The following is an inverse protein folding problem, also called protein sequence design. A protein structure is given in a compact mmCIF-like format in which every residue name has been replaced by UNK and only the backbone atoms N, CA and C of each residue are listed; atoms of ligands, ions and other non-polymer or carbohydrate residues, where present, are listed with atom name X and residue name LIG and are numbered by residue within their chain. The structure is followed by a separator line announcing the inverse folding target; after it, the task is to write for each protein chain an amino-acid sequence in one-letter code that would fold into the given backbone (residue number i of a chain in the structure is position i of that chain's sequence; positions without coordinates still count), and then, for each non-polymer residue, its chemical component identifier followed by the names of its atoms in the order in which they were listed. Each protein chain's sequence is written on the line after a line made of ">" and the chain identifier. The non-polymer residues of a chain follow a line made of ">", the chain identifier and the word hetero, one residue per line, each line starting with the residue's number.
data_IF_339713285699
#
_entry.id   IF_339713285699
#
_cell.length_a   1.000
_cell.length_b   1.000
_cell.length_c   1.000
_cell.angle_alpha   90.00
_cell.angle_beta   90.00
_cell.angle_gamma   90.00
#
_symmetry.space_group_name_H-M   'P 1'
#
loop_
_entity.id
_entity.type
_entity.pdbx_description
1 polymer ?
#
# COMPACT_ATOMS: atom_id res chain seq x y z
N UNK A 1 -8.74 -21.99 14.61
CA UNK A 1 -8.98 -20.39 13.89
C UNK A 1 -10.11 -20.33 13.59
N UNK A 2 -10.69 -18.81 13.79
CA UNK A 2 -11.82 -18.41 13.42
C UNK A 2 -12.18 -18.05 12.11
N UNK A 3 -12.99 -19.21 11.12
CA UNK A 3 -12.92 -18.26 9.84
C UNK A 3 -14.11 -17.35 9.90
N UNK A 4 -15.29 -17.65 10.85
CA UNK A 4 -15.86 -16.02 11.01
C UNK A 4 -15.40 -14.98 10.99
N UNK A 5 -14.25 -14.86 11.47
CA UNK A 5 -13.56 -13.39 11.86
C UNK A 5 -12.59 -13.49 10.61
N UNK A 6 -11.83 -14.19 10.06
CA UNK A 6 -11.19 -14.05 8.62
C UNK A 6 -12.43 -13.77 7.37
N UNK A 7 -13.32 -13.92 7.27
CA UNK A 7 -14.76 -13.14 6.55
C UNK A 7 -14.95 -12.35 6.93
N UNK A 8 -15.14 -12.20 7.86
CA UNK A 8 -15.92 -10.42 8.32
C UNK A 8 -14.48 -9.42 7.96
N UNK A 9 -13.23 -9.86 8.05
CA UNK A 9 -11.88 -9.08 7.77
C UNK A 9 -11.99 -8.77 6.72
N UNK A 10 -12.11 -9.92 5.51
CA UNK A 10 -12.01 -9.90 4.27
C UNK A 10 -13.06 -8.89 3.23
N UNK A 11 -14.75 -8.89 3.85
CA UNK A 11 -15.76 -8.08 3.64
C UNK A 11 -15.61 -7.23 3.66
N UNK A 12 -14.69 -6.38 4.73
CA UNK A 12 -14.40 -5.19 5.39
C UNK A 12 -12.83 -4.70 4.07
N UNK A 13 -12.08 -5.50 3.78
CA UNK A 13 -10.74 -5.46 2.88
C UNK A 13 -11.71 -4.88 1.74
N UNK A 14 -12.58 -5.84 0.91
CA UNK A 14 -13.12 -5.64 0.18
C UNK A 14 -13.37 -4.20 0.01
N UNK A 15 -14.36 -3.76 0.79
CA UNK A 15 -15.34 -2.35 0.87
C UNK A 15 -14.21 -1.39 1.04
N UNK A 16 -13.21 -1.44 1.98
CA UNK A 16 -12.11 -0.27 2.09
C UNK A 16 -11.35 -0.28 0.65
N UNK A 17 -11.15 -1.71 0.00
CA UNK A 17 -10.34 -1.53 -1.90
C UNK A 17 -11.46 -0.74 -2.61
N UNK A 18 -12.50 -0.95 -2.39
CA UNK A 18 -13.25 -0.03 -3.71
C UNK A 18 -13.50 0.82 -3.40
N UNK A 19 -13.32 1.25 -1.83
CA UNK A 19 -13.53 3.04 -1.65
C UNK A 19 -11.87 3.57 -1.84
N UNK A 20 -10.87 3.05 -1.75
CA UNK A 20 -9.41 3.49 -2.23
C UNK A 20 -9.14 3.65 -3.93
N UNK A 21 -10.28 2.55 -4.50
CA UNK A 21 -9.87 2.68 -5.93
C UNK A 21 -10.30 4.12 -6.67
N UNK A 22 -11.22 4.85 -5.50
CA UNK A 22 -11.34 6.69 -6.34
C UNK A 22 -10.22 7.44 -6.03
N UNK A 23 -9.02 7.21 -5.34
CA UNK A 23 -7.91 7.74 -5.06
C UNK A 23 -7.25 8.03 -6.49
N UNK A 24 -6.71 9.39 -6.66
CA UNK A 24 -5.77 9.92 -7.81
C UNK A 24 -5.01 9.02 -7.76
N UNK A 25 -4.45 8.52 -9.13
CA UNK A 25 -3.10 8.24 -9.33
C UNK A 25 -2.69 6.74 -8.70
N UNK A 26 -3.40 6.03 -7.92
CA UNK A 26 -3.37 4.47 -7.41
C UNK A 26 -3.28 3.96 -8.65
N UNK A 27 -2.33 3.10 -8.61
CA UNK A 27 -2.23 1.96 -9.83
C UNK A 27 -2.23 0.40 -9.93
N UNK A 28 -2.17 -0.17 -8.19
CA UNK A 28 -2.35 -1.28 -7.77
C UNK A 28 -2.54 -1.13 -5.86
N UNK A 29 -3.20 -2.16 -5.29
CA UNK A 29 -3.50 -2.48 -4.35
C UNK A 29 -3.66 -3.74 -3.77
N UNK A 30 -2.32 -3.76 -3.33
CA UNK A 30 -2.34 -5.45 -2.34
C UNK A 30 -2.67 -5.47 -0.85
N UNK A 31 -2.67 -6.95 -0.23
CA UNK A 31 -2.43 -7.00 1.30
C UNK A 31 -1.80 -7.99 1.20
N UNK A 32 -1.16 -7.61 2.35
CA UNK A 32 0.07 -8.39 2.87
C UNK A 32 -0.30 -9.02 4.38
N UNK A 33 0.81 -9.67 5.29
CA UNK A 33 0.94 -9.98 6.20
C UNK A 33 0.08 -10.60 6.90
N UNK A 34 -0.56 -10.86 7.87
CA UNK A 34 -1.76 -12.05 8.99
C UNK A 34 -2.72 -11.80 7.60
N UNK A 35 -3.32 -11.24 7.05
CA UNK A 35 -4.45 -11.65 6.19
C UNK A 35 -4.52 -11.88 5.26
N UNK A 36 -2.77 -11.81 4.70
CA UNK A 36 -2.36 -12.90 3.43
C UNK A 36 -2.13 -14.37 3.73
N UNK A 37 -1.42 -14.70 4.63
CA UNK A 37 -0.98 -15.54 5.58
C UNK A 37 -2.49 -16.64 5.87
N UNK A 38 -3.59 -15.50 5.82
CA UNK A 38 -4.67 -16.58 6.72
C UNK A 38 -4.43 -16.73 8.28
N UNK A 39 -3.45 -15.96 8.52
CA UNK A 39 -3.23 -16.22 10.44
C UNK A 39 -3.63 -14.59 11.10
N UNK A 40 -5.13 -14.76 10.54
CA UNK A 40 -6.03 -13.50 11.63
C UNK A 40 -6.02 -13.62 13.18
N UNK A 41 -5.12 -12.76 13.81
CA UNK A 41 -6.15 -12.48 15.16
C UNK A 41 -6.71 -11.60 15.59
N UNK A 42 -7.62 -11.19 16.75
CA UNK A 42 -8.50 -10.62 16.90
C UNK A 42 -8.00 -8.75 16.78
N UNK A 43 -6.46 -8.82 17.42
CA UNK A 43 -5.68 -7.69 17.24
C UNK A 43 -5.14 -7.21 15.76
N UNK A 44 -4.91 -7.93 15.02
CA UNK A 44 -4.25 -7.79 13.97
C UNK A 44 -5.13 -6.53 13.11
N UNK A 45 -4.27 -5.96 12.47
CA UNK A 45 -4.51 -4.71 11.26
C UNK A 45 -4.58 -5.47 9.90
N UNK A 46 -4.87 -4.37 9.03
CA UNK A 46 -4.67 -4.71 7.77
C UNK A 46 -3.78 -4.27 6.99
N UNK A 47 -2.59 -4.87 6.43
CA UNK A 47 -1.68 -4.46 6.29
C UNK A 47 -1.94 -3.83 4.39
N UNK A 48 -2.01 -2.46 3.64
CA UNK A 48 -2.03 -2.51 2.32
C UNK A 48 -0.90 -2.06 2.15
N UNK A 49 -0.10 -2.91 1.09
CA UNK A 49 0.65 -2.40 -0.17
C UNK A 49 0.09 -1.39 -1.31
N UNK A 50 0.58 -0.35 -1.53
CA UNK A 50 0.07 0.54 -3.10
C UNK A 50 1.29 0.55 -4.06
N UNK A 51 0.76 0.16 -5.18
CA UNK A 51 1.33 0.83 -6.48
C UNK A 51 1.13 2.32 -6.72
N UNK A 52 1.86 3.42 -6.69
CA UNK A 52 0.89 4.94 -7.03
C UNK A 52 1.98 5.25 -8.34
N UNK A 53 1.18 6.01 -9.34
CA UNK A 53 2.18 6.80 -10.60
C UNK A 53 3.35 7.80 -10.34
N UNK A 54 4.55 7.46 -10.76
CA UNK A 54 5.58 7.99 -10.77
C UNK A 54 5.26 9.52 -10.76
N UNK A 55 6.20 10.59 -9.49
CA UNK A 55 5.74 11.43 -9.04
C UNK A 55 4.12 12.12 -8.76
N UNK A 56 3.48 10.96 -8.19
CA UNK A 56 2.17 11.66 -7.76
C UNK A 56 2.45 10.79 -6.07
N UNK A 57 3.32 10.19 -5.78
CA UNK A 57 3.23 9.26 -4.68
C UNK A 57 2.90 10.30 -3.61
N UNK A 58 3.09 11.34 -2.93
CA UNK A 58 2.75 11.73 -2.19
C UNK A 58 0.96 12.31 -1.75
N UNK A 59 0.65 12.76 -3.29
CA UNK A 59 -0.88 12.97 -3.38
C UNK A 59 -1.55 11.71 -3.08
N UNK A 60 -1.28 10.93 -3.82
CA UNK A 60 -1.69 8.98 -3.60
C UNK A 60 -2.15 8.59 -2.09
N UNK A 61 -0.57 9.18 -1.10
CA UNK A 61 -0.43 8.76 -0.20
C UNK A 61 -1.56 9.74 0.69
N UNK A 62 -1.50 11.08 0.60
CA UNK A 62 -2.47 12.26 1.81
C UNK A 62 -3.82 11.78 1.20
N UNK A 63 -4.16 11.65 0.13
CA UNK A 63 -5.78 10.69 -0.18
C UNK A 63 -6.07 9.68 -0.06
N UNK A 64 -5.18 8.74 -0.07
CA UNK A 64 -5.80 7.26 0.68
C UNK A 64 -5.61 7.13 2.13
N UNK A 65 -5.18 7.85 3.02
CA UNK A 65 -5.04 7.98 4.47
C UNK A 65 -6.29 9.26 4.88
N UNK A 66 -6.78 10.07 3.91
CA UNK A 66 -7.65 11.40 4.37
C UNK A 66 -8.86 10.16 4.30
N UNK A 67 -9.07 9.78 2.70
CA UNK A 67 -10.16 8.97 3.17
C UNK A 67 -10.58 7.31 3.85
N UNK A 68 -8.98 6.97 4.98
CA UNK A 68 -9.33 6.05 5.70
C UNK A 68 -9.40 6.45 6.55
N UNK A 69 -8.91 8.20 6.84
CA UNK A 69 -9.37 8.69 8.03
C UNK A 69 -10.78 9.27 8.81
N UNK A 70 -11.45 9.82 7.05
CA UNK A 70 -12.86 9.78 7.31
C UNK A 70 -13.75 8.79 7.30
N UNK A 71 -13.38 7.79 7.07
CA UNK A 71 -14.30 6.55 7.21
C UNK A 71 -13.87 5.89 8.41
N UNK A 72 -13.22 5.83 9.16
CA UNK A 72 -12.39 5.87 10.77
C UNK A 72 -11.33 4.67 10.47
N UNK A 73 -11.36 4.03 9.43
CA UNK A 73 -10.50 2.51 9.00
C UNK A 73 -8.72 3.14 8.96
N UNK A 74 -8.53 4.22 9.01
CA UNK A 74 -7.08 4.65 9.24
C UNK A 74 -6.55 3.83 10.83
N UNK A 75 -5.62 3.02 10.71
CA UNK A 75 -4.84 2.67 11.87
C UNK A 75 -4.01 4.02 12.66
N UNK A 76 -4.18 3.81 13.85
CA UNK A 76 -4.27 4.59 14.76
C UNK A 76 -3.28 4.44 15.49
N UNK A 77 -1.94 5.14 16.38
CA UNK A 77 -1.13 4.26 17.30
C UNK A 77 -1.57 4.49 18.43
N UNK A 78 -2.80 5.19 18.72
CA UNK A 78 -3.25 5.44 20.01
C UNK A 78 -4.30 4.67 20.52
N UNK A 79 -4.74 3.51 19.47
CA UNK A 79 -6.47 3.52 19.42
C UNK A 79 -6.47 1.84 19.24
N UNK A 80 -7.33 1.13 19.52
CA UNK A 80 -7.36 -0.03 18.64
C UNK A 80 -7.32 -0.65 17.53
N UNK A 81 -5.75 -1.40 17.33
CA UNK A 81 -5.47 -1.74 15.86
C UNK A 81 -6.60 -2.47 15.30
N UNK A 82 -7.08 -3.29 15.88
CA UNK A 82 -8.21 -4.49 15.55
C UNK A 82 -8.93 -4.28 13.99
N UNK A 83 -8.30 -4.89 12.97
CA UNK A 83 -8.99 -4.47 12.03
C UNK A 83 -9.08 -2.90 11.05
N UNK A 84 -7.89 -1.95 11.82
CA UNK A 84 -7.78 -0.94 10.90
C UNK A 84 -6.76 -1.27 10.03
N UNK A 85 -6.72 -0.42 8.71
CA UNK A 85 -5.72 -0.45 8.03
C UNK A 85 -4.92 0.51 7.81
N UNK A 86 -3.63 -0.38 7.84
CA UNK A 86 -2.51 0.40 7.85
C UNK A 86 -2.01 0.35 6.26
N UNK A 87 -1.80 2.12 5.95
CA UNK A 87 -0.97 1.77 4.53
C UNK A 87 0.39 1.75 4.49
N UNK A 88 0.63 0.84 4.99
CA UNK A 88 1.91 0.20 5.29
C UNK A 88 3.08 0.87 4.55
N UNK A 89 3.08 0.08 3.04
CA UNK A 89 4.30 0.66 2.04
C UNK A 89 3.48 0.76 0.47
N UNK A 90 4.19 1.91 0.37
CA UNK A 90 4.04 2.75 -1.12
C UNK A 90 4.99 2.52 -1.77
N UNK A 91 4.84 2.22 -3.27
CA UNK A 91 5.79 2.32 -4.06
C UNK A 91 5.79 3.25 -5.37
N UNK A 92 6.37 3.96 -6.36
CA UNK A 92 6.21 4.37 -7.78
C UNK A 92 5.97 3.10 -8.79
N UNK A 93 5.27 3.23 -9.61
CA UNK A 93 5.27 2.67 -10.89
C UNK A 93 6.53 2.03 -11.56
N UNK A 94 7.72 3.26 -11.74
CA UNK A 94 8.98 3.32 -11.97
C UNK A 94 10.18 2.81 -10.81
N UNK A 95 9.83 2.51 -9.79
CA UNK A 95 10.31 1.91 -8.61
C UNK A 95 9.51 0.63 -7.90
N UNK A 96 9.60 -0.42 -8.61
CA UNK A 96 8.86 -1.40 -7.65
C UNK A 96 9.76 -2.38 -7.34
N UNK A 97 10.96 -2.51 -7.84
CA UNK A 97 12.09 -3.43 -6.89
C UNK A 97 11.83 -3.48 -5.25
N UNK A 98 11.97 -4.26 -4.49
CA UNK A 98 11.53 -4.07 -2.97
C UNK A 98 13.08 -4.45 -2.53
N UNK A 99 13.57 -3.33 -1.47
CA UNK A 99 14.70 -3.29 -0.92
C UNK A 99 14.37 -3.04 0.96
N UNK A 100 15.03 -3.40 1.73
CA UNK A 100 15.97 -4.78 1.24
C UNK A 100 15.82 -6.18 0.25
N UNK A 101 16.34 -6.90 0.19
CA UNK A 101 16.37 -7.92 -0.35
C UNK A 101 16.27 -9.23 0.52
N UNK A 102 15.48 -9.85 1.18
CA UNK A 102 15.78 -10.82 2.27
C UNK A 102 14.41 -12.21 2.29
N UNK A 103 14.60 -13.09 2.68
CA UNK A 103 13.19 -13.94 3.34
C UNK A 103 12.19 -13.86 3.79
N UNK A 104 12.16 -12.43 4.85
CA UNK A 104 10.72 -11.94 5.05
C UNK A 104 10.37 -11.51 4.43
N UNK A 105 10.90 -10.30 3.39
CA UNK A 105 10.09 -9.33 2.55
C UNK A 105 9.48 -10.45 1.29
N UNK A 106 10.56 -11.68 0.70
CA UNK A 106 9.94 -12.66 -0.16
C UNK A 106 8.97 -13.15 0.21
N UNK A 107 9.08 -13.65 1.64
CA UNK A 107 7.73 -14.79 1.47
C UNK A 107 6.38 -13.50 1.84
N UNK A 108 6.00 -12.06 2.96
CA UNK A 108 5.58 -11.26 2.91
C UNK A 108 4.91 -10.73 1.61
N UNK A 109 5.62 -10.84 0.33
CA UNK A 109 5.39 -9.97 -1.17
C UNK A 109 5.24 -11.25 -2.23
N UNK A 110 5.40 -11.94 -1.85
CA UNK A 110 5.09 -13.77 -2.80
C UNK A 110 3.71 -14.00 -2.19
N UNK A 111 3.22 -13.68 -1.05
CA UNK A 111 1.93 -13.73 -0.61
C UNK A 111 0.93 -13.16 -0.73
N UNK A 112 1.40 -11.80 -1.43
CA UNK A 112 0.69 -10.69 -1.51
C UNK A 112 -0.90 -10.86 -2.37
N UNK A 113 -1.76 -10.90 -1.76
CA UNK A 113 -3.03 -10.78 -1.97
C UNK A 113 -3.69 -9.21 -2.66
N UNK A 114 -3.66 -9.75 -4.38
CA UNK A 114 -3.73 -8.54 -5.34
C UNK A 114 -5.35 -8.12 -4.61
N UNK A 115 -5.87 -7.32 -4.62
CA UNK A 115 -7.27 -6.13 -4.62
C UNK A 115 -7.56 -5.69 -5.72
N UNK A 116 -6.61 -4.43 -6.56
CA UNK A 116 -7.03 -3.66 -7.74
C UNK A 116 -5.94 -3.84 -8.24
N UNK A 117 -6.03 -4.17 -9.26
CA UNK A 117 -5.11 -3.42 -10.64
C UNK A 117 -4.86 -3.04 -11.93
N UNK A 118 -4.75 -1.89 -12.71
CA UNK A 118 -4.95 -0.91 -12.96
C UNK A 118 -4.96 -1.55 -14.70
N UNK A 119 -3.69 -2.03 -14.46
CA UNK A 119 -2.72 -2.66 -15.82
C UNK A 119 -1.49 -3.53 -15.91
N UNK A 120 -1.44 -4.15 -15.06
CA UNK A 120 -0.82 -5.70 -14.66
C UNK A 120 0.09 -5.00 -13.74
N UNK A 121 0.08 -4.07 -12.78
CA UNK A 121 1.14 -3.55 -12.25
C UNK A 121 1.52 -4.72 -11.23
N UNK A 122 0.64 -5.48 -11.07
CA UNK A 122 1.07 -7.14 -10.22
C UNK A 122 2.34 -7.72 -10.60
N UNK A 123 2.01 -7.95 -11.64
CA UNK A 123 2.66 -9.23 -13.01
C UNK A 123 4.19 -7.76 -12.91
N UNK A 124 4.25 -6.47 -13.12
CA UNK A 124 5.46 -6.43 -13.63
C UNK A 124 5.75 -5.60 -11.78
N UNK A 125 5.29 -5.48 -10.40
CA UNK A 125 6.03 -5.69 -9.68
C UNK A 125 6.70 -7.34 -8.91
N UNK A 126 5.72 -8.38 -10.12
CA UNK A 126 6.64 -9.70 -9.62
C UNK A 126 8.04 -10.41 -10.44
N UNK A 127 7.89 -9.40 -11.20
CA UNK A 127 8.75 -9.67 -12.59
C UNK A 127 10.05 -8.83 -12.10
N UNK A 128 9.98 -7.60 -11.46
CA UNK A 128 10.66 -6.55 -10.66
C UNK A 128 11.10 -7.42 -9.56
N UNK A 129 10.72 -8.08 -9.12
CA UNK A 129 10.99 -8.57 -7.50
C UNK A 129 11.41 -10.21 -7.86
N UNK A 130 11.99 -10.77 -8.90
CA UNK A 130 12.12 -12.07 -9.16
C UNK A 130 13.27 -12.83 -8.19
N UNK A 131 13.84 -11.82 -7.64
CA UNK A 131 14.98 -12.43 -6.26
C UNK A 131 14.07 -12.88 -5.54
N UNK A 132 12.84 -12.99 -5.12
CA UNK A 132 12.39 -13.34 -3.51
C UNK A 132 12.17 -15.25 -4.43
N UNK A 133 12.66 -15.60 -5.32
CA UNK A 133 12.78 -16.94 -5.98
C UNK A 133 13.52 -17.51 -5.41
N UNK A 134 14.82 -16.81 -5.12
CA UNK A 134 16.34 -17.51 -4.45
C UNK A 134 15.93 -17.55 -2.76
N UNK A 135 14.75 -17.17 -2.39
CA UNK A 135 14.05 -17.29 -0.80
C UNK A 135 12.88 -18.38 -1.42
N UNK A 136 13.06 -19.21 -2.14
CA UNK A 136 11.91 -20.57 -2.30
C UNK A 136 10.20 -20.26 -2.11
N UNK A 137 10.23 -18.79 -2.72
CA UNK A 137 8.76 -17.92 -3.20
C UNK A 137 8.31 -18.73 -4.66
N UNK A 138 7.36 -19.18 -4.67
CA UNK A 138 6.58 -20.02 -6.06
C UNK A 138 6.74 -18.80 -7.18
N UNK A 139 6.99 -19.36 -8.21
CA UNK A 139 7.04 -18.61 -9.12
C UNK A 139 5.75 -17.52 -9.59
N UNK A 140 5.94 -16.64 -9.67
CA UNK A 140 5.08 -15.58 -9.83
C UNK A 140 4.23 -15.61 -10.84
N UNK A 141 2.99 -16.17 -11.02
CA UNK A 141 1.95 -16.13 -11.56
C UNK A 141 1.09 -14.47 -12.10
N UNK A 142 0.98 -13.98 -13.32
CA UNK A 142 0.41 -13.17 -14.04
C UNK A 142 -0.50 -13.63 -14.26
N UNK A 143 -2.05 -13.88 -13.57
CA UNK A 143 -3.05 -14.41 -13.53
C UNK A 143 -4.11 -13.49 -12.68
N UNK A 144 -4.74 -12.79 -12.50
CA UNK A 144 -5.71 -12.77 -11.74
C UNK A 144 -6.89 -11.66 -12.32
N UNK A 145 -8.50 -11.91 -11.99
CA UNK A 145 -9.10 -11.46 -12.23
C UNK A 145 -9.84 -10.85 -11.11
N UNK A 146 -9.53 -9.20 -10.94
CA UNK A 146 -9.52 -8.45 -10.19
C UNK A 146 -10.65 -7.77 -10.72
N UNK A 147 -11.62 -7.44 -9.54
CA UNK A 147 -12.90 -6.69 -9.82
C UNK A 147 -12.55 -5.07 -10.02
N UNK A 148 -13.14 -4.63 -11.46
CA UNK A 148 -13.22 -3.42 -11.76
C UNK A 148 -14.70 -3.03 -11.84
N UNK A 149 -14.24 -1.77 -11.02
CA UNK A 149 -15.61 -0.60 -10.93
C UNK A 149 -15.45 -0.12 -11.84
N UNK A 150 -16.17 0.20 -13.07
CA UNK A 150 -16.04 1.21 -14.14
C UNK A 150 -16.41 2.77 -13.87
N UNK A 151 -17.72 2.69 -13.14
CA UNK A 151 -17.60 4.35 -12.41
C UNK A 151 -16.78 4.77 -11.74
N UNK A 152 -16.07 4.00 -10.75
CA UNK A 152 -14.64 4.73 -9.81
C UNK A 152 -14.12 5.05 -11.15
N UNK A 153 -13.29 4.40 -11.71
CA UNK A 153 -12.49 4.27 -12.53
C UNK A 153 -12.47 5.66 -13.44
N UNK A 154 -13.61 5.97 -14.15
CA UNK A 154 -14.28 7.49 -14.44
C UNK A 154 -14.10 8.27 -13.44
N UNK A 155 -14.11 8.57 -12.24
CA UNK A 155 -13.90 9.37 -11.07
C UNK A 155 -12.48 9.65 -10.85
N UNK A 156 -11.68 8.49 -10.86
CA UNK A 156 -10.05 8.76 -10.24
C UNK A 156 -9.65 9.76 -11.76
N UNK A 157 -10.11 8.70 -13.05
CA UNK A 157 -9.58 9.87 -13.77
C UNK A 157 -9.60 11.25 -13.80
N UNK A 158 -10.79 11.14 -13.72
CA UNK A 158 -11.02 12.93 -14.08
C UNK A 158 -10.56 13.50 -12.86
N UNK A 159 -10.26 12.93 -11.58
CA UNK A 159 -9.46 13.93 -10.18
C UNK A 159 -8.13 13.98 -11.02
N UNK A 160 -7.38 12.35 -11.91
CA UNK A 160 -6.42 12.81 -12.66
C UNK A 160 -5.83 13.92 -13.28
N UNK A 161 -7.38 13.97 -13.93
CA UNK A 161 -6.85 14.82 -15.05
C UNK A 161 -6.70 16.28 -14.32
N UNK A 162 -7.73 16.49 -13.26
CA UNK A 162 -7.36 17.60 -12.40
C UNK A 162 -5.98 18.07 -11.82
N UNK A 163 -5.60 17.09 -11.79
CA UNK A 163 -4.08 17.02 -10.66
C UNK A 163 -3.19 16.67 -11.50
N UNK A 164 -3.24 16.47 -13.19
CA UNK A 164 -2.31 16.67 -13.88
C UNK A 164 -1.18 17.30 -14.09
N UNK A 165 -1.59 18.92 -14.15
CA UNK A 165 -1.16 20.21 -14.39
C UNK A 165 -0.40 20.71 -12.86
N UNK A 166 -0.01 21.92 -13.37
CA UNK A 166 0.92 22.78 -12.44
C UNK A 166 0.24 22.72 -10.84
N UNK A 167 -0.95 22.96 -10.23
CA UNK A 167 -2.25 22.79 -9.52
C UNK A 167 -1.03 21.38 -8.94
N UNK A 168 -1.29 20.14 -9.65
CA UNK A 168 -1.37 19.08 -9.31
C UNK A 168 0.23 18.94 -8.89
N UNK A 169 1.20 19.71 -9.33
CA UNK A 169 2.79 19.64 -8.78
C UNK A 169 2.87 20.12 -8.02
N UNK A 170 2.48 21.45 -7.41
CA UNK A 170 2.18 21.89 -6.73
C UNK A 170 1.72 21.10 -5.15
N UNK A 171 0.59 21.08 -5.43
CA UNK A 171 0.21 19.54 -4.01
C UNK A 171 0.73 18.86 -4.15
N UNK A 172 1.21 18.38 -4.79
CA UNK A 172 2.43 17.17 -4.19
C UNK A 172 3.73 16.98 -3.78
N UNK A 173 4.00 18.57 -4.28
CA UNK A 173 5.26 19.18 -3.53
C UNK A 173 4.76 19.83 -2.08
N UNK A 174 3.59 20.37 -1.96
CA UNK A 174 3.01 20.89 -0.61
C UNK A 174 3.13 19.46 0.03
N UNK A 175 2.20 18.43 0.21
CA UNK A 175 1.71 16.97 0.45
C UNK A 175 2.82 16.49 0.87
N UNK A 176 3.62 16.52 0.42
CA UNK A 176 5.39 15.82 0.42
C UNK A 176 6.16 16.40 1.60
N UNK A 177 5.88 17.37 1.85
CA UNK A 177 6.83 18.31 2.62
C UNK A 177 5.92 18.67 3.97
N UNK A 178 4.60 18.14 4.53
CA UNK A 178 3.61 18.02 4.88
C UNK A 178 3.43 16.67 5.89
N UNK A 179 3.54 15.86 4.86
CA UNK A 179 3.83 14.38 5.87
C UNK A 179 5.15 13.92 5.93
N UNK A 180 6.01 14.89 5.32
CA UNK A 180 7.64 14.08 5.86
C UNK A 180 8.04 14.93 7.60
N UNK A 181 7.58 16.22 7.14
CA UNK A 181 7.18 16.64 8.62
C UNK A 181 6.80 16.15 9.47
N UNK A 182 5.56 15.94 9.54
CA UNK A 182 4.81 14.47 10.32
C UNK A 182 5.55 12.86 10.55
N UNK A 183 5.75 12.78 9.64
CA UNK A 183 7.02 11.75 9.78
C UNK A 183 7.85 11.82 10.35
N UNK A 184 8.89 12.58 10.13
CA UNK A 184 10.12 12.92 11.19
C UNK A 184 9.82 13.15 12.74
N UNK A 185 8.50 13.94 13.21
CA UNK A 185 8.15 13.85 14.01
C UNK A 185 7.87 12.60 15.23
N UNK A 186 7.37 11.75 14.36
CA UNK A 186 7.33 10.18 15.01
C UNK A 186 8.30 9.50 14.40
N UNK A 187 9.30 9.74 13.52
CA UNK A 187 10.63 8.48 14.10
C UNK A 187 11.49 9.80 13.50
N UNK A 188 12.33 9.48 14.35
CA UNK A 188 13.93 10.20 14.36
C UNK A 188 14.80 9.70 13.36
N UNK A 189 14.67 8.40 12.65
CA UNK A 189 15.58 7.66 12.46
C UNK A 189 14.90 7.33 10.89
N UNK A 190 14.01 8.17 10.50
CA UNK A 190 13.87 8.51 8.92
C UNK A 190 14.81 8.48 8.08
N UNK A 191 14.80 7.92 7.24
CA UNK A 191 15.58 7.71 5.70
C UNK A 191 17.44 7.21 6.01
N UNK A 192 17.30 6.84 7.71
CA UNK A 192 19.02 6.74 7.97
C UNK A 192 19.59 5.41 7.71
N UNK A 193 20.49 5.09 7.50
CA UNK A 193 21.26 3.89 6.61
C UNK A 193 20.40 2.59 7.28
N UNK A 194 20.39 2.81 8.57
CA UNK A 194 19.41 1.35 9.43
C UNK A 194 18.13 1.57 9.25
N UNK A 195 17.54 2.60 8.66
CA UNK A 195 15.68 2.51 8.89
C UNK A 195 15.06 2.01 8.22
N UNK A 196 14.48 1.09 8.88
CA UNK A 196 12.74 0.55 8.38
C UNK A 196 12.04 1.60 7.89
N UNK A 197 12.12 2.80 8.62
CA UNK A 197 11.37 4.38 8.15
C UNK A 197 11.86 5.02 6.86
N UNK A 198 11.48 4.82 5.38
CA UNK A 198 12.04 5.28 4.35
C UNK A 198 10.79 6.45 4.11
N UNK A 199 11.14 7.41 3.81
CA UNK A 199 9.83 8.20 2.81
C UNK A 199 10.62 9.14 2.21
N UNK A 200 10.41 9.06 0.28
CA UNK A 200 10.85 9.79 -0.46
C UNK A 200 9.85 9.77 -1.59
N UNK A 201 10.27 10.49 -3.02
CA UNK A 201 9.48 10.51 -4.15
C UNK A 201 9.67 8.93 -4.58
N UNK A 202 10.15 8.14 -4.39
CA UNK A 202 9.83 6.80 -5.31
C UNK A 202 9.31 5.52 -4.22
N UNK A 203 9.44 5.85 -2.66
CA UNK A 203 8.87 4.66 -1.80
C UNK A 203 8.94 5.50 -0.33
N UNK A 204 7.08 5.07 0.10
CA UNK A 204 7.22 5.57 1.96
C UNK A 204 6.91 4.19 2.19
N UNK A 205 7.53 4.22 3.61
CA UNK A 205 7.50 2.59 4.15
C UNK A 205 7.49 3.00 5.49
N UNK A 206 6.14 2.80 6.29
CA UNK A 206 5.81 3.79 7.44
C UNK A 206 6.21 2.64 9.01
N UNK A 207 6.51 1.27 8.71
CA UNK A 207 6.33 0.04 9.83
C UNK A 207 7.56 -0.20 9.53
N UNK A 208 8.19 -0.47 11.10
CA UNK A 208 10.05 -1.03 11.43
C UNK A 208 9.19 -3.04 10.54
N UNK A 209 10.33 -3.60 10.17
CA UNK A 209 10.50 -4.70 10.08
C UNK A 209 10.73 -5.24 11.57
N UNK A 210 9.43 -6.13 11.99
CA UNK A 210 9.88 -6.85 13.44
C UNK A 210 9.89 -8.42 12.37
N UNK A 211 12.00 -8.15 12.67
CA UNK A 211 12.30 -9.23 12.63
C UNK A 211 12.19 -10.17 14.10
N UNK A 212 11.26 -11.01 13.97
CA UNK A 212 11.15 -12.04 15.26
C UNK A 212 12.30 -12.86 15.06
#
# INVERSE_FOLDING_TARGET
>A
MDKKLIDKRWRKTNLISWLLQITPFIRFIGICGSMSFGNVRENSDIDVFIISKNKRIWICFAISRLILKMTGQLRSNNINRAGKVCPNRYVTDKYLIINPQNAYLANQYSHMVPIFDEKDYYCKFLIANSWMENFGAAKPVCALNIVRSNSLNFFRYVLEAILYGSFGNWLEKYSGKLMLKKIAKVEPTLNQENSTVIANNNEIRIHPYHSK
#
